data_IF_642373760605
#
_entry.id   IF_642373760605
#
_cell.length_a   1.000
_cell.length_b   1.000
_cell.length_c   1.000
_cell.angle_alpha   90.00
_cell.angle_beta   90.00
_cell.angle_gamma   90.00
#
_symmetry.space_group_name_H-M   'P 1'
#
loop_
_entity.id
_entity.type
_entity.pdbx_description
1 polymer ?
#
# COMPACT_ATOMS: atom_id res chain seq x y z
N UNK A 1 -2.47 18.08 2.58
CA UNK A 1 -2.60 16.47 3.42
C UNK A 1 -4.35 16.51 3.30
N UNK A 2 -5.14 17.31 4.51
CA UNK A 2 -6.77 17.23 4.52
C UNK A 2 -6.96 17.98 3.70
N UNK A 3 -6.64 18.20 2.70
CA UNK A 3 -7.43 18.75 1.44
C UNK A 3 -7.17 17.80 0.02
N UNK A 4 -6.13 16.83 0.25
CA UNK A 4 -5.73 15.70 -0.83
C UNK A 4 -5.49 14.56 -0.43
N UNK A 5 -6.11 13.50 0.81
CA UNK A 5 -6.00 12.41 1.39
C UNK A 5 -5.78 11.90 0.45
N UNK A 6 -6.13 11.78 -0.73
CA UNK A 6 -5.81 10.40 -2.05
C UNK A 6 -4.47 10.84 -3.02
N UNK A 7 -4.18 11.59 -2.89
CA UNK A 7 -3.85 12.44 -3.52
C UNK A 7 -2.33 12.39 -3.29
N UNK A 8 -1.91 12.81 -1.96
CA UNK A 8 -0.42 12.97 -1.58
C UNK A 8 -0.15 12.56 -0.07
N UNK A 9 0.83 11.63 -0.25
CA UNK A 9 1.30 10.84 0.60
C UNK A 9 2.62 11.71 1.60
N UNK A 10 2.85 11.79 2.85
CA UNK A 10 3.57 12.85 3.68
C UNK A 10 4.64 11.68 3.86
N UNK A 11 5.91 11.97 4.39
CA UNK A 11 6.56 11.58 5.01
C UNK A 11 7.31 12.20 5.20
N UNK A 12 7.69 11.98 7.31
CA UNK A 12 8.63 13.33 7.83
C UNK A 12 9.65 12.35 8.63
N UNK A 13 10.90 12.70 7.90
CA UNK A 13 12.29 12.06 8.26
C UNK A 13 12.32 13.29 9.07
N UNK A 14 13.27 12.55 10.74
CA UNK A 14 13.78 13.99 11.25
C UNK A 14 14.99 14.46 11.29
N UNK A 15 15.60 14.67 11.64
CA UNK A 15 17.35 15.09 11.61
C UNK A 15 18.06 15.45 13.02
N UNK A 16 19.35 15.70 13.33
CA UNK A 16 19.95 15.27 14.44
C UNK A 16 20.67 16.27 15.06
N UNK A 17 20.06 17.86 14.32
CA UNK A 17 20.51 19.02 14.75
C UNK A 17 18.67 19.94 14.75
N UNK A 18 19.19 21.43 14.66
CA UNK A 18 19.95 22.14 15.82
C UNK A 18 20.42 21.50 16.99
N UNK A 19 19.45 20.53 17.63
CA UNK A 19 20.29 19.70 18.95
C UNK A 19 19.83 18.51 18.85
N UNK A 20 20.42 17.48 19.69
CA UNK A 20 20.45 15.99 20.06
C UNK A 20 19.66 15.80 20.97
N UNK A 21 19.24 14.65 20.73
CA UNK A 21 18.18 14.29 21.40
C UNK A 21 16.51 14.11 20.74
N UNK A 22 16.31 14.16 19.53
CA UNK A 22 14.97 14.41 18.95
C UNK A 22 14.86 12.63 18.94
N UNK A 23 13.45 12.58 19.80
CA UNK A 23 12.98 10.98 19.62
C UNK A 23 12.49 10.07 18.75
N UNK A 24 12.15 10.68 17.72
CA UNK A 24 11.90 10.30 16.06
C UNK A 24 13.28 9.79 15.71
N UNK A 25 14.36 10.84 15.40
CA UNK A 25 15.23 10.70 14.74
C UNK A 25 16.56 9.56 15.83
N UNK A 26 16.59 9.59 16.94
CA UNK A 26 17.08 8.15 17.69
C UNK A 26 16.69 7.12 17.91
N UNK A 27 15.14 7.18 17.31
CA UNK A 27 14.49 5.63 17.13
C UNK A 27 15.03 4.67 15.84
N UNK A 28 15.35 5.68 15.11
CA UNK A 28 15.76 4.80 13.32
C UNK A 28 16.55 6.10 12.78
N UNK A 29 17.79 6.37 13.47
CA UNK A 29 18.92 7.07 12.97
C UNK A 29 19.67 7.27 11.42
N UNK A 30 19.12 5.90 11.37
CA UNK A 30 20.50 5.59 9.70
C UNK A 30 19.81 5.41 8.51
N UNK A 31 18.56 4.95 8.80
CA UNK A 31 17.48 5.14 7.87
C UNK A 31 17.57 6.77 7.31
N UNK A 32 16.92 7.52 8.55
CA UNK A 32 16.68 9.02 8.06
C UNK A 32 17.53 10.01 7.98
N UNK A 33 19.10 9.45 8.36
CA UNK A 33 20.04 9.94 7.80
C UNK A 33 20.41 9.78 6.31
N UNK A 34 19.94 8.17 5.92
CA UNK A 34 20.30 7.85 4.29
C UNK A 34 19.27 8.82 3.69
N UNK A 35 17.63 9.16 4.30
CA UNK A 35 17.27 9.83 3.25
C UNK A 35 18.11 11.48 3.10
N UNK A 36 17.94 11.73 4.49
CA UNK A 36 19.01 13.18 4.52
C UNK A 36 19.91 13.70 3.28
N UNK A 37 20.86 12.65 3.29
CA UNK A 37 21.92 12.67 2.55
C UNK A 37 21.33 12.44 0.99
N UNK A 38 20.74 11.45 0.63
CA UNK A 38 19.85 11.34 -0.60
C UNK A 38 19.42 12.83 -1.47
N UNK A 39 18.75 13.44 -0.71
CA UNK A 39 18.43 15.04 -1.15
C UNK A 39 19.37 16.29 -0.64
N UNK A 40 20.50 15.79 0.23
CA UNK A 40 21.28 16.97 0.94
C UNK A 40 21.22 17.63 1.55
N UNK A 41 20.09 17.63 2.26
CA UNK A 41 19.18 18.57 3.38
C UNK A 41 20.61 18.86 4.36
N UNK A 42 20.43 20.10 4.37
CA UNK A 42 21.20 21.11 4.72
C UNK A 42 20.44 22.03 6.25
N UNK A 43 19.70 22.09 5.82
CA UNK A 43 18.46 23.41 6.61
C UNK A 43 17.15 22.51 7.15
N UNK A 44 16.62 23.31 7.70
CA UNK A 44 15.45 22.61 8.30
C UNK A 44 14.32 23.89 8.66
N UNK A 45 13.17 24.07 8.43
CA UNK A 45 12.61 22.63 7.26
C UNK A 45 12.52 23.09 5.70
N UNK A 46 13.03 21.50 5.16
CA UNK A 46 12.97 21.36 4.20
C UNK A 46 11.63 20.22 3.49
N UNK A 47 10.83 21.02 2.18
CA UNK A 47 10.07 20.22 1.84
C UNK A 47 10.73 19.56 0.05
N UNK A 48 10.43 18.36 0.17
CA UNK A 48 10.74 17.56 -1.15
C UNK A 48 9.68 17.07 -1.88
N UNK A 49 9.07 17.29 -3.14
CA UNK A 49 7.73 17.37 -3.87
C UNK A 49 8.51 15.89 -4.69
N UNK A 50 8.01 14.61 -4.57
CA UNK A 50 8.41 13.65 -5.68
C UNK A 50 10.03 13.76 -6.39
N UNK A 51 10.54 13.79 -5.47
CA UNK A 51 11.80 13.63 -5.43
C UNK A 51 12.52 15.01 -5.80
N UNK A 52 11.68 15.37 -6.82
CA UNK A 52 12.48 16.70 -7.93
C UNK A 52 11.83 18.43 -7.35
N UNK A 53 11.09 18.60 -6.81
CA UNK A 53 10.39 20.10 -6.24
C UNK A 53 11.27 20.21 -5.11
N UNK A 54 12.18 21.09 -4.39
CA UNK A 54 12.26 21.85 -3.26
C UNK A 54 11.35 22.72 -3.27
N UNK A 55 10.15 22.70 -2.31
CA UNK A 55 8.91 23.54 -2.24
C UNK A 55 9.58 24.57 -0.87
N UNK A 56 8.81 25.65 -1.07
CA UNK A 56 8.81 26.57 -0.54
C UNK A 56 7.96 26.32 0.57
N UNK A 57 8.11 26.16 2.25
CA UNK A 57 7.15 26.53 3.22
C UNK A 57 6.03 26.97 3.46
N UNK A 58 5.63 27.88 2.72
CA UNK A 58 4.54 28.75 2.17
C UNK A 58 3.53 28.12 2.04
N UNK A 59 2.11 28.64 1.91
CA UNK A 59 0.91 27.71 1.88
C UNK A 59 1.01 28.05 -0.27
N UNK A 60 1.22 28.86 -0.82
CA UNK A 60 1.15 29.11 -2.06
C UNK A 60 2.43 28.30 -2.70
N UNK A 61 3.61 28.61 -1.89
CA UNK A 61 4.86 27.28 -2.38
C UNK A 61 4.35 25.78 -2.51
N UNK A 62 3.56 25.40 -1.74
CA UNK A 62 2.96 23.85 -1.68
C UNK A 62 1.95 23.74 -2.45
N UNK A 63 0.96 24.90 -2.44
CA UNK A 63 -0.17 24.65 -4.03
C UNK A 63 0.69 24.37 -4.99
N UNK A 64 1.94 25.24 -5.54
CA UNK A 64 2.56 24.98 -6.43
C UNK A 64 3.31 23.96 -6.69
N UNK A 65 3.85 23.40 -6.10
CA UNK A 65 5.01 22.72 -6.43
C UNK A 65 3.80 20.92 -6.60
N UNK A 66 2.81 21.39 -5.51
CA UNK A 66 1.60 20.10 -5.98
C UNK A 66 1.08 20.44 -7.11
N UNK A 67 0.93 21.14 -7.60
CA UNK A 67 0.11 21.09 -8.88
C UNK A 67 0.45 20.89 -9.98
N UNK A 68 2.08 21.04 -9.88
CA UNK A 68 3.09 20.77 -10.60
C UNK A 68 3.36 18.93 -11.14
N UNK A 69 3.10 18.46 -10.03
CA UNK A 69 3.33 17.01 -9.73
C UNK A 69 2.13 16.53 -10.30
N UNK A 70 0.91 16.73 -9.69
CA UNK A 70 -0.24 15.94 -9.98
C UNK A 70 -0.22 15.19 -11.82
N UNK A 71 0.02 16.83 -12.27
CA UNK A 71 -0.01 16.69 -13.88
C UNK A 71 0.75 15.97 -14.20
N UNK A 72 1.95 15.13 -13.95
CA UNK A 72 3.47 14.75 -14.63
C UNK A 72 2.48 12.89 -14.88
N UNK A 73 2.21 12.41 -16.16
CA UNK A 73 2.37 11.30 -16.46
C UNK A 73 2.90 10.03 -15.31
N UNK A 74 2.17 9.11 -15.05
CA UNK A 74 2.66 8.09 -14.71
C UNK A 74 2.51 7.15 -15.11
N UNK A 75 3.37 6.15 -15.56
CA UNK A 75 3.61 4.86 -16.57
C UNK A 75 3.54 3.65 -15.44
N UNK A 76 3.84 3.87 -14.19
CA UNK A 76 3.95 2.43 -12.96
C UNK A 76 2.71 2.31 -12.52
N UNK A 77 2.45 1.94 -12.13
CA UNK A 77 1.03 1.00 -10.93
C UNK A 77 1.98 0.31 -10.02
N UNK A 78 0.99 0.61 -8.90
CA UNK A 78 1.65 -0.17 -7.96
C UNK A 78 0.67 -0.43 -7.13
N UNK A 79 0.84 -2.12 -6.71
CA UNK A 79 -0.32 -2.61 -5.77
C UNK A 79 -0.05 -3.09 -4.46
N UNK A 80 -0.33 -3.38 -3.59
CA UNK A 80 0.06 -3.82 -2.65
C UNK A 80 -0.99 -4.39 -1.86
N UNK A 81 -0.80 -5.38 -0.95
CA UNK A 81 -1.47 -6.66 -0.53
C UNK A 81 -0.58 -6.97 0.85
N UNK A 82 -1.19 -7.29 1.83
CA UNK A 82 -0.69 -7.20 3.22
C UNK A 82 -1.23 -8.57 3.48
N UNK A 83 -0.40 -9.96 4.27
CA UNK A 83 -0.62 -11.51 4.53
C UNK A 83 -1.64 -11.30 5.90
N UNK A 84 -1.53 -9.74 6.55
CA UNK A 84 -1.82 -9.66 7.66
C UNK A 84 -2.28 -9.03 8.52
N UNK A 85 -3.36 -8.18 9.41
CA UNK A 85 -3.91 -7.28 9.93
C UNK A 85 -3.26 -6.52 11.48
N UNK A 86 -2.20 -7.82 11.35
CA UNK A 86 -1.55 -7.25 12.76
C UNK A 86 -0.28 -6.54 12.77
N UNK A 87 0.39 -6.13 13.95
CA UNK A 87 1.34 -5.66 13.87
C UNK A 87 2.50 -6.35 13.66
N UNK A 88 2.63 -7.57 13.10
CA UNK A 88 3.42 -8.24 12.27
C UNK A 88 3.38 -9.29 10.69
N UNK A 89 3.88 -9.02 9.75
CA UNK A 89 3.50 -9.51 8.93
C UNK A 89 4.35 -9.41 7.31
N UNK A 90 3.80 -9.84 6.40
CA UNK A 90 4.50 -9.56 4.77
C UNK A 90 3.55 -8.97 4.20
N UNK A 91 4.51 -7.45 3.45
CA UNK A 91 3.13 -7.43 2.28
C UNK A 91 4.27 -7.73 0.78
N UNK A 92 3.13 -7.44 0.35
CA UNK A 92 3.20 -7.96 -1.09
C UNK A 92 3.11 -6.87 -2.12
N UNK A 93 4.20 -6.38 -3.19
CA UNK A 93 4.25 -5.73 -3.79
C UNK A 93 4.33 -5.68 -5.21
N UNK A 94 3.39 -5.37 -5.82
CA UNK A 94 3.45 -5.71 -7.49
C UNK A 94 3.63 -4.34 -8.01
N UNK A 95 4.76 -4.09 -8.78
CA UNK A 95 5.10 -3.29 -9.62
C UNK A 95 4.50 -3.45 -11.23
N UNK A 96 3.90 -2.72 -11.92
CA UNK A 96 3.46 -2.90 -13.33
C UNK A 96 4.55 -1.74 -13.63
N UNK A 97 5.05 -1.55 -14.90
CA UNK A 97 5.52 -0.63 -15.40
C UNK A 97 5.23 -0.97 -16.78
N UNK A 98 4.74 0.30 -17.44
CA UNK A 98 3.90 0.32 -18.97
C UNK A 98 4.78 0.49 -20.20
N UNK A 99 5.99 0.97 -19.59
CA UNK A 99 7.26 1.64 -20.43
C UNK A 99 8.64 1.70 -19.73
N UNK A 100 9.39 1.79 -20.68
CA UNK A 100 11.13 2.15 -19.73
C UNK A 100 10.44 3.98 -18.99
N UNK A 101 10.87 3.70 -17.83
CA UNK A 101 10.84 4.85 -16.23
C UNK A 101 11.80 5.39 -16.78
N UNK A 102 13.09 4.99 -17.58
CA UNK A 102 13.87 5.95 -17.70
C UNK A 102 14.81 6.01 -16.06
N UNK A 103 16.18 5.87 -16.05
CA UNK A 103 17.76 5.89 -15.02
C UNK A 103 17.76 4.36 -15.25
N UNK A 104 19.28 4.44 -14.14
CA UNK A 104 19.83 3.45 -13.88
C UNK A 104 19.90 2.74 -12.64
N UNK A 105 19.23 3.90 -11.84
CA UNK A 105 19.44 3.47 -9.97
C UNK A 105 18.08 3.79 -9.58
N UNK A 106 17.10 2.80 -10.20
CA UNK A 106 15.67 2.81 -9.68
C UNK A 106 15.80 2.20 -8.21
N UNK A 107 14.99 2.41 -7.59
CA UNK A 107 14.46 1.75 -6.05
C UNK A 107 13.42 1.69 -5.46
N UNK A 108 12.75 0.49 -4.81
CA UNK A 108 11.39 0.59 -4.63
C UNK A 108 11.45 0.47 -3.07
N UNK A 109 10.90 1.58 -2.74
CA UNK A 109 10.74 1.76 -0.85
C UNK A 109 9.58 1.71 -0.60
N UNK A 110 9.77 1.29 1.10
CA UNK A 110 8.15 0.86 1.64
C UNK A 110 8.62 1.30 2.99
N UNK A 111 7.99 2.30 3.09
CA UNK A 111 8.14 3.16 4.76
C UNK A 111 7.09 3.09 5.41
N UNK A 112 7.63 2.51 6.50
CA UNK A 112 6.54 2.88 7.98
C UNK A 112 6.43 4.18 8.31
N UNK A 113 5.02 4.49 8.55
CA UNK A 113 4.91 5.83 8.86
C UNK A 113 3.80 5.98 10.07
N UNK A 114 3.77 6.59 11.07
CA UNK A 114 3.53 6.88 12.34
C UNK A 114 3.00 8.11 12.99
N UNK A 115 1.77 8.45 13.07
CA UNK A 115 1.18 9.61 13.51
C UNK A 115 0.41 9.13 14.89
N UNK A 116 0.64 10.36 15.33
CA UNK A 116 -0.54 10.39 16.66
C UNK A 116 0.48 10.19 17.86
N UNK A 117 1.61 10.45 17.79
CA UNK A 117 2.69 9.74 18.96
C UNK A 117 3.02 11.42 19.74
N UNK A 118 2.93 10.14 20.82
CA UNK A 118 3.32 11.81 21.84
C UNK A 118 4.40 11.43 22.32
N UNK A 119 4.94 13.40 22.44
CA UNK A 119 6.09 13.33 22.78
C UNK A 119 6.46 13.93 24.06
N UNK A 120 7.47 13.45 24.65
CA UNK A 120 8.57 13.26 26.22
C UNK A 120 9.54 14.41 26.65
N UNK A 121 9.62 14.65 27.54
CA UNK A 121 10.84 15.84 28.09
C UNK A 121 10.63 17.09 27.00
N UNK A 122 11.38 17.22 26.98
CA UNK A 122 11.45 18.57 26.19
C UNK A 122 10.25 18.59 25.19
N UNK A 123 9.90 17.83 24.56
CA UNK A 123 8.98 17.38 23.52
C UNK A 123 7.99 17.04 24.09
N UNK A 124 7.33 17.45 25.31
CA UNK A 124 6.36 16.85 26.08
C UNK A 124 4.81 17.81 25.44
N UNK A 125 4.43 18.50 24.84
CA UNK A 125 3.68 19.20 24.68
C UNK A 125 3.37 18.89 22.80
N UNK A 126 4.50 18.47 22.19
CA UNK A 126 4.19 17.90 20.73
C UNK A 126 3.45 16.62 20.99
N UNK A 127 2.58 16.43 19.42
CA UNK A 127 2.48 15.45 18.93
C UNK A 127 3.48 15.08 17.46
N UNK A 128 3.85 14.09 17.36
CA UNK A 128 4.30 14.06 15.73
C UNK A 128 3.45 13.40 14.69
N UNK A 129 3.27 13.82 13.54
CA UNK A 129 2.44 13.41 12.35
C UNK A 129 3.60 13.04 11.69
N UNK A 130 2.89 11.60 11.07
CA UNK A 130 3.79 11.24 9.50
C UNK A 130 4.91 10.88 9.86
N UNK A 131 5.35 10.90 11.08
CA UNK A 131 6.64 10.50 11.44
C UNK A 131 7.34 9.01 10.51
N UNK A 132 8.17 9.44 9.84
CA UNK A 132 9.07 8.31 9.72
C UNK A 132 9.80 7.05 10.72
N UNK A 133 9.41 5.85 10.54
CA UNK A 133 9.71 5.13 11.07
C UNK A 133 10.45 3.83 11.37
N UNK A 134 10.64 3.41 9.26
CA UNK A 134 11.02 2.20 9.06
C UNK A 134 11.04 2.11 7.67
N UNK A 135 12.36 1.69 6.91
CA UNK A 135 12.42 1.21 5.70
C UNK A 135 12.39 -0.14 6.04
N UNK A 136 11.54 -0.93 5.15
CA UNK A 136 11.40 -2.79 4.98
C UNK A 136 12.13 -2.55 4.17
N UNK A 137 12.79 -2.26 3.12
CA UNK A 137 13.78 -2.68 2.21
C UNK A 137 15.68 -2.22 2.59
N UNK A 138 15.30 -1.48 4.02
CA UNK A 138 16.64 -0.98 4.45
C UNK A 138 16.90 0.58 3.93
N UNK A 139 18.01 1.29 4.69
CA UNK A 139 17.85 2.57 4.00
C UNK A 139 18.09 3.11 2.94
N UNK A 140 18.29 1.73 1.74
CA UNK A 140 18.15 2.12 0.10
C UNK A 140 17.07 1.93 -0.65
N UNK A 141 16.48 1.39 0.20
CA UNK A 141 15.47 0.43 -0.31
C UNK A 141 15.72 -0.65 -1.91
N UNK A 142 15.06 -1.64 -2.45
CA UNK A 142 14.89 -2.74 -3.02
C UNK A 142 15.26 -2.03 -4.51
N UNK A 143 16.51 -2.37 -5.04
CA UNK A 143 16.65 -2.10 -6.45
C UNK A 143 15.80 -2.87 -7.41
N UNK A 144 15.18 -1.96 -8.58
CA UNK A 144 14.27 -2.88 -9.21
C UNK A 144 14.98 -2.26 -10.41
N UNK A 145 14.26 -3.47 -11.76
CA UNK A 145 14.56 -3.23 -12.95
C UNK A 145 13.79 -3.87 -13.67
N UNK A 146 13.21 -3.00 -14.95
CA UNK A 146 12.12 -3.40 -16.05
C UNK A 146 12.85 -3.50 -17.34
N UNK A 147 12.04 -4.06 -18.11
CA UNK A 147 12.35 -4.55 -19.54
C UNK A 147 12.94 -5.75 -19.53
N UNK A 148 13.16 -5.87 -20.82
CA UNK A 148 12.91 -5.09 -22.20
C UNK A 148 11.48 -4.95 -22.80
N UNK A 149 10.67 -5.73 -22.03
CA UNK A 149 9.49 -6.04 -23.18
C UNK A 149 8.44 -5.29 -21.73
N UNK A 150 7.53 -4.75 -22.26
CA UNK A 150 6.53 -3.60 -21.51
C UNK A 150 4.98 -4.24 -21.94
N UNK A 151 4.14 -4.65 -21.66
CA UNK A 151 4.18 -4.54 -19.65
C UNK A 151 4.79 -5.01 -19.26
N UNK A 152 5.51 -4.94 -18.36
CA UNK A 152 7.10 -5.38 -17.27
C UNK A 152 6.45 -5.56 -16.08
N UNK A 153 6.31 -6.77 -15.11
CA UNK A 153 5.58 -7.15 -13.88
C UNK A 153 6.69 -7.64 -13.00
N UNK A 154 6.85 -6.75 -11.96
CA UNK A 154 7.74 -7.31 -10.73
C UNK A 154 6.72 -7.19 -9.29
N UNK A 155 7.63 -8.38 -8.57
CA UNK A 155 7.03 -9.11 -7.50
C UNK A 155 8.35 -8.56 -6.10
N UNK A 156 7.68 -8.55 -5.31
CA UNK A 156 8.65 -8.08 -3.92
C UNK A 156 7.96 -8.25 -2.84
N UNK A 157 8.63 -8.75 -2.37
CA UNK A 157 8.12 -9.05 -0.70
C UNK A 157 8.99 -8.26 0.48
N UNK A 158 8.10 -7.85 1.26
CA UNK A 158 8.84 -7.03 2.66
C UNK A 158 8.12 -7.77 3.99
N UNK A 159 8.72 -7.88 4.96
CA UNK A 159 8.60 -8.68 5.98
C UNK A 159 8.60 -7.07 6.75
N UNK A 160 7.76 -6.91 7.51
CA UNK A 160 7.30 -6.04 8.66
C UNK A 160 7.35 -6.55 9.65
N UNK A 161 7.00 -5.48 11.21
CA UNK A 161 7.29 -5.59 12.61
C UNK A 161 7.12 -4.69 13.24
N UNK A 162 5.80 -3.65 13.30
CA UNK A 162 5.57 -2.61 14.06
C UNK A 162 6.07 -2.29 15.55
N UNK A 163 6.32 -3.26 16.15
CA UNK A 163 7.40 -3.44 17.37
C UNK A 163 6.36 -2.66 18.80
N UNK A 164 6.99 -1.93 19.08
CA UNK A 164 6.23 -0.56 19.91
C UNK A 164 5.05 0.47 19.32
N UNK A 165 5.16 0.34 18.11
CA UNK A 165 4.23 1.69 17.36
C UNK A 165 2.63 1.17 17.53
N UNK A 166 2.13 2.46 17.25
CA UNK A 166 1.03 1.95 17.73
C UNK A 166 0.03 1.65 16.31
N UNK A 167 -0.28 0.63 16.14
CA UNK A 167 -0.92 -0.51 14.36
C UNK A 167 -1.79 0.56 14.22
N UNK A 168 -2.76 1.29 15.13
CA UNK A 168 -3.76 2.01 14.92
C UNK A 168 -3.45 3.03 13.93
N UNK A 169 -2.26 3.93 13.84
CA UNK A 169 -2.15 5.06 13.50
C UNK A 169 -0.69 4.97 12.50
N UNK A 170 -0.23 3.37 12.20
CA UNK A 170 0.78 3.09 11.41
C UNK A 170 0.21 3.07 9.79
N UNK A 171 1.03 3.85 9.06
CA UNK A 171 0.32 3.98 7.81
C UNK A 171 1.74 2.88 6.91
N UNK A 172 1.71 3.15 5.35
CA UNK A 172 2.59 2.14 4.96
C UNK A 172 2.67 2.96 3.57
N UNK A 173 3.55 3.94 3.34
CA UNK A 173 4.29 4.07 1.70
C UNK A 173 4.91 3.48 1.26
N UNK A 174 4.63 3.22 0.13
CA UNK A 174 5.17 2.52 -1.63
C UNK A 174 5.71 3.30 -2.15
N UNK A 175 7.09 3.59 -2.73
CA UNK A 175 6.99 4.33 -3.95
C UNK A 175 8.46 3.88 -4.62
N UNK A 176 8.40 4.27 -5.92
CA UNK A 176 9.34 4.20 -6.84
C UNK A 176 10.09 4.86 -7.05
N UNK A 177 11.23 4.82 -6.61
CA UNK A 177 12.18 6.26 -6.46
C UNK A 177 13.78 5.84 -7.56
N UNK A 178 13.94 7.20 -8.69
CA UNK A 178 15.65 7.24 -8.75
C UNK A 178 15.94 7.82 -7.90
N UNK A 179 17.47 6.85 -7.40
CA UNK A 179 18.85 7.39 -6.60
C UNK A 179 19.76 8.52 -7.26
N UNK A 180 19.59 8.18 -8.79
CA UNK A 180 20.52 9.01 -9.78
C UNK A 180 20.31 10.23 -9.78
N UNK A 181 20.60 10.85 -10.71
CA UNK A 181 20.51 12.69 -10.80
C UNK A 181 19.24 12.91 -10.26
N UNK A 182 18.23 12.14 -11.20
CA UNK A 182 17.12 13.47 -11.46
C UNK A 182 15.69 13.16 -9.67
N UNK A 183 16.09 11.78 -9.27
CA UNK A 183 15.29 11.87 -7.46
C UNK A 183 14.24 12.03 -7.71
N UNK A 184 13.27 11.86 -8.71
CA UNK A 184 12.15 11.60 -9.57
C UNK A 184 11.53 10.25 -8.79
N UNK A 185 10.24 10.62 -8.35
CA UNK A 185 9.30 9.50 -7.57
C UNK A 185 8.62 9.13 -8.80
N UNK A 186 8.62 8.18 -9.25
CA UNK A 186 7.66 7.67 -10.64
C UNK A 186 6.25 7.87 -10.02
N UNK A 187 6.19 6.79 -8.97
CA UNK A 187 4.79 6.73 -8.51
C UNK A 187 4.83 6.25 -6.94
N UNK A 188 3.49 6.56 -6.64
CA UNK A 188 3.87 6.06 -4.80
C UNK A 188 2.22 5.51 -4.75
N UNK A 189 1.98 4.63 -4.00
CA UNK A 189 1.07 4.40 -3.16
C UNK A 189 1.35 4.43 -1.28
N UNK A 190 0.16 4.72 -1.14
CA UNK A 190 -0.24 5.26 0.32
C UNK A 190 -1.62 4.52 1.24
N UNK A 191 -1.83 3.82 2.08
CA UNK A 191 -2.38 3.59 2.48
C UNK A 191 -2.22 3.27 4.65
N UNK A 192 -3.07 3.26 5.26
CA UNK A 192 -3.22 2.68 6.87
C UNK A 192 -2.43 1.10 6.62
N UNK A 193 -1.67 1.08 7.16
CA UNK A 193 -1.01 -0.47 7.35
C UNK A 193 -2.21 -1.39 7.45
N UNK A 194 -3.11 -1.55 8.95
CA UNK A 194 -4.21 -2.46 8.64
C UNK A 194 -5.58 -2.29 7.48
N UNK A 195 -5.33 -1.46 6.72
CA UNK A 195 -6.43 -1.43 5.45
C UNK A 195 -5.72 -2.35 4.49
N UNK A 196 -4.16 -2.52 4.67
CA UNK A 196 -3.66 -3.25 2.98
C UNK A 196 -3.70 -4.63 3.61
N UNK A 197 -5.37 -5.42 4.18
CA UNK A 197 -5.42 -6.68 4.23
C UNK A 197 -6.01 -7.10 3.01
N UNK A 198 -4.36 -7.68 2.02
CA UNK A 198 -4.96 -8.63 0.98
C UNK A 198 -6.01 -9.82 1.38
N UNK A 199 -6.65 -10.39 0.67
CA UNK A 199 -7.45 -11.88 0.93
C UNK A 199 -6.15 -12.99 0.29
N UNK A 200 -6.20 -13.40 2.23
CA UNK A 200 -5.35 -14.33 2.51
C UNK A 200 -6.04 -15.80 1.56
N UNK A 201 -4.17 -15.65 0.62
CA UNK A 201 -4.63 -17.01 -0.18
C UNK A 201 -4.88 -18.28 0.58
N UNK A 202 -5.61 -19.30 1.04
CA UNK A 202 -5.61 -20.47 1.62
C UNK A 202 -6.52 -20.39 3.07
N UNK A 203 -7.27 -19.16 3.44
CA UNK A 203 -8.65 -19.54 4.29
C UNK A 203 -9.56 -18.83 3.77
N UNK A 204 -10.24 -19.70 3.74
CA UNK A 204 -12.24 -19.07 3.60
C UNK A 204 -12.27 -17.66 4.34
N UNK A 205 -13.04 -16.69 3.10
CA UNK A 205 -12.90 -15.76 4.18
C UNK A 205 -13.55 -15.71 5.23
N UNK A 206 -13.05 -15.17 6.07
CA UNK A 206 -14.55 -15.77 7.67
C UNK A 206 -14.41 -13.99 8.02
N UNK A 207 -15.85 -13.47 7.44
CA UNK A 207 -15.85 -12.12 8.43
C UNK A 207 -16.19 -12.07 9.92
N UNK A 208 -15.97 -11.14 10.62
CA UNK A 208 -16.27 -10.89 12.02
C UNK A 208 -16.93 -11.90 12.68
N UNK A 209 -18.22 -12.21 11.68
CA UNK A 209 -19.45 -12.62 12.53
C UNK A 209 -19.24 -14.39 12.28
N UNK A 210 -18.02 -14.45 11.66
CA UNK A 210 -17.70 -16.21 11.45
C UNK A 210 -18.25 -16.75 9.92
N UNK A 211 -18.60 -15.77 8.84
CA UNK A 211 -19.29 -16.13 7.81
C UNK A 211 -18.04 -16.65 6.99
N UNK A 212 -17.73 -17.80 6.46
CA UNK A 212 -16.97 -18.31 5.65
C UNK A 212 -17.27 -18.41 3.63
N UNK A 213 -16.65 -17.80 3.20
CA UNK A 213 -16.82 -18.10 2.45
C UNK A 213 -15.35 -18.48 1.05
N UNK A 214 -15.71 -19.55 0.44
CA UNK A 214 -14.94 -20.95 -0.17
C UNK A 214 -15.07 -20.82 -1.37
N UNK A 215 -13.71 -20.43 -2.39
CA UNK A 215 -13.77 -21.01 -3.85
C UNK A 215 -12.91 -21.66 -4.29
N UNK A 216 -13.79 -22.48 -5.08
CA UNK A 216 -12.89 -24.07 -4.89
C UNK A 216 -13.26 -24.72 -6.76
N UNK A 217 -11.80 -24.98 -7.37
CA UNK A 217 -10.68 -24.94 -6.91
C UNK A 217 -9.91 -23.27 -7.51
N UNK A 218 -9.30 -23.12 -6.28
CA UNK A 218 -8.74 -21.41 -7.05
C UNK A 218 -7.25 -21.54 -6.51
N UNK A 219 -6.20 -21.96 -7.47
CA UNK A 219 -6.55 -21.67 -8.67
C UNK A 219 -7.36 -22.31 -9.70
N UNK A 220 -8.14 -21.86 -10.79
CA UNK A 220 -8.74 -22.31 -11.26
C UNK A 220 -8.40 -22.32 -13.19
N UNK A 221 -8.92 -23.42 -13.75
CA UNK A 221 -9.12 -23.74 -15.14
C UNK A 221 -10.30 -22.82 -15.87
N UNK A 222 -10.76 -21.96 -14.80
CA UNK A 222 -12.08 -21.36 -15.64
C UNK A 222 -13.44 -21.91 -15.10
N UNK A 223 -13.68 -23.46 -14.61
CA UNK A 223 -14.68 -23.81 -13.78
C UNK A 223 -14.74 -23.59 -12.48
N UNK A 224 -14.78 -22.89 -11.42
CA UNK A 224 -15.14 -22.95 -10.16
C UNK A 224 -16.29 -22.95 -9.27
N UNK A 225 -16.67 -23.56 -8.66
CA UNK A 225 -17.30 -23.55 -7.13
C UNK A 225 -17.44 -22.75 -5.78
N UNK A 226 -18.70 -21.97 -5.21
CA UNK A 226 -18.26 -20.74 -4.81
C UNK A 226 -19.17 -21.63 -3.32
N UNK A 227 -18.97 -21.80 -2.04
CA UNK A 227 -19.57 -22.05 -0.93
C UNK A 227 -19.41 -21.18 -0.17
N UNK A 228 -20.77 -21.13 0.73
CA UNK A 228 -20.93 -20.26 1.77
C UNK A 228 -21.21 -20.95 3.15
N UNK A 229 -21.01 -19.80 4.10
CA UNK A 229 -21.54 -20.55 5.20
C UNK A 229 -21.34 -19.78 6.23
N UNK A 230 -22.52 -20.17 7.57
CA UNK A 230 -23.01 -19.08 8.60
C UNK A 230 -23.22 -17.67 8.20
N UNK A 231 -24.03 -17.89 7.02
CA UNK A 231 -24.64 -16.29 6.39
C UNK A 231 -25.96 -15.85 8.07
N UNK A 232 -25.68 -14.94 8.08
CA UNK A 232 -26.67 -14.02 9.20
C UNK A 232 -28.00 -13.89 8.24
N UNK A 233 -28.49 -14.45 7.22
CA UNK A 233 -29.60 -14.96 6.59
C UNK A 233 -29.34 -16.13 5.88
N UNK A 234 -30.23 -17.21 5.44
CA UNK A 234 -30.88 -18.08 4.95
C UNK A 234 -29.85 -18.47 3.07
N UNK A 235 -29.85 -16.94 2.56
CA UNK A 235 -29.67 -16.49 1.74
C UNK A 235 -28.60 -15.40 1.39
N UNK A 236 -27.63 -14.79 0.71
CA UNK A 236 -27.08 -14.12 0.18
C UNK A 236 -27.34 -13.41 -1.40
N UNK A 237 -26.92 -12.21 -1.65
CA UNK A 237 -26.80 -11.83 -2.58
C UNK A 237 -25.46 -12.38 -3.20
N UNK A 238 -24.64 -12.60 -4.21
CA UNK A 238 -23.26 -13.06 -4.81
C UNK A 238 -23.30 -12.39 -5.92
N UNK A 239 -22.00 -11.54 -5.95
CA UNK A 239 -21.38 -10.44 -7.02
C UNK A 239 -20.12 -11.07 -7.58
N UNK A 240 -20.08 -11.13 -8.79
CA UNK A 240 -18.47 -11.41 -9.49
C UNK A 240 -17.71 -10.17 -10.02
N UNK A 241 -16.96 -9.99 -10.00
CA UNK A 241 -16.65 -8.16 -10.34
C UNK A 241 -14.74 -9.00 -10.79
N UNK A 242 -14.63 -7.87 -12.04
CA UNK A 242 -13.27 -8.22 -12.50
C UNK A 242 -12.66 -7.06 -11.77
N UNK A 243 -10.81 -7.09 -11.88
CA UNK A 243 -10.23 -5.74 -11.52
C UNK A 243 -10.92 -4.70 -11.81
N UNK A 244 -11.26 -4.13 -12.60
CA UNK A 244 -12.00 -2.83 -13.15
C UNK A 244 -13.06 -2.46 -12.07
N UNK A 245 -13.75 -3.45 -11.23
CA UNK A 245 -14.75 -3.09 -10.51
C UNK A 245 -16.09 -3.17 -11.63
N UNK A 246 -15.85 -3.79 -12.77
CA UNK A 246 -17.04 -4.14 -13.28
C UNK A 246 -18.10 -5.18 -12.65
N UNK A 247 -19.03 -5.61 -12.71
CA UNK A 247 -20.08 -6.67 -11.96
C UNK A 247 -20.06 -7.29 -13.43
N UNK A 248 -19.57 -8.65 -13.76
CA UNK A 248 -19.66 -9.69 -14.62
C UNK A 248 -20.62 -10.54 -14.68
N UNK A 249 -20.96 -10.77 -13.60
CA UNK A 249 -21.73 -11.83 -13.00
C UNK A 249 -23.01 -11.57 -11.64
N UNK A 250 -23.70 -12.24 -11.75
CA UNK A 250 -24.76 -12.10 -10.05
C UNK A 250 -25.57 -12.87 -10.15
N UNK A 251 -26.25 -13.10 -8.74
CA UNK A 251 -26.82 -14.50 -8.51
C UNK A 251 -27.50 -14.17 -6.78
N UNK A 252 -28.27 -15.48 -6.33
CA UNK A 252 -28.01 -15.68 -5.12
C UNK A 252 -27.33 -17.19 -4.32
N UNK A 253 -26.95 -16.83 -3.34
CA UNK A 253 -26.38 -18.28 -3.05
C UNK A 253 -26.71 -18.28 -1.59
N UNK A 254 -27.28 -19.96 -1.11
CA UNK A 254 -27.78 -19.82 -0.42
C UNK A 254 -26.62 -20.77 1.13
N UNK A 255 -27.01 -21.01 2.14
CA UNK A 255 -26.47 -20.75 3.34
C UNK A 255 -25.81 -22.51 2.92
N UNK A 256 -24.75 -23.15 2.89
CA UNK A 256 -24.29 -24.66 2.67
C UNK A 256 -24.77 -25.02 1.11
N UNK A 257 -25.08 -24.25 0.38
CA UNK A 257 -25.18 -24.55 -1.22
C UNK A 257 -24.36 -24.18 -1.70
N UNK A 258 -23.84 -25.36 -2.89
CA UNK A 258 -22.39 -24.08 -3.60
C UNK A 258 -23.06 -23.54 -4.80
N UNK A 259 -22.85 -22.64 -5.49
CA UNK A 259 -22.89 -22.19 -6.50
C UNK A 259 -22.09 -22.50 -7.94
N UNK A 260 -21.84 -23.19 -8.97
CA UNK A 260 -21.41 -23.09 -9.72
C UNK A 260 -21.06 -22.14 -10.66
N UNK A 261 -19.71 -21.28 -11.45
CA UNK A 261 -18.93 -21.12 -12.29
C UNK A 261 -18.49 -21.49 -13.22
N UNK A 262 -18.38 -20.46 -14.54
CA UNK A 262 -17.25 -20.75 -15.23
C UNK A 262 -16.65 -19.38 -16.07
N UNK A 263 -15.73 -19.06 -15.87
CA UNK A 263 -15.34 -17.93 -16.78
C UNK A 263 -14.28 -18.05 -17.32
N UNK A 264 -14.61 -17.68 -18.60
CA UNK A 264 -13.67 -18.07 -19.82
C UNK A 264 -12.49 -17.27 -20.27
N UNK A 265 -12.34 -16.34 -19.43
CA UNK A 265 -10.74 -15.54 -19.75
C UNK A 265 -9.88 -15.47 -18.70
N UNK A 266 -8.95 -15.86 -18.77
CA UNK A 266 -7.62 -15.64 -17.48
C UNK A 266 -7.66 -14.67 -17.09
N UNK A 267 -7.44 -14.39 -15.82
CA UNK A 267 -7.63 -13.20 -14.89
C UNK A 267 -7.72 -13.30 -13.44
N UNK A 268 -7.96 -12.40 -12.69
CA UNK A 268 -8.03 -12.04 -11.18
C UNK A 268 -9.45 -11.35 -11.03
N UNK A 269 -10.31 -12.40 -10.29
CA UNK A 269 -11.90 -11.33 -10.12
C UNK A 269 -12.10 -11.54 -8.65
N UNK A 270 -13.18 -10.97 -8.28
CA UNK A 270 -13.78 -11.40 -7.19
C UNK A 270 -14.92 -11.24 -6.64
N UNK A 271 -15.08 -12.42 -5.78
CA UNK A 271 -16.48 -12.55 -5.40
C UNK A 271 -16.84 -12.56 -4.51
N UNK A 272 -18.01 -11.24 -4.58
CA UNK A 272 -18.86 -10.93 -2.74
C UNK A 272 -20.17 -11.69 -3.13
N UNK A 273 -20.27 -11.75 -1.58
CA UNK A 273 -21.89 -12.01 -1.30
C UNK A 273 -22.38 -10.89 0.03
N UNK A 274 -23.57 -10.44 -0.26
CA UNK A 274 -24.01 -9.81 0.50
C UNK A 274 -25.17 -10.08 1.00
N UNK A 275 -25.71 -10.28 2.91
CA UNK A 275 -26.16 -11.03 3.44
C UNK A 275 -26.47 -10.18 4.73
N UNK A 276 -27.80 -9.65 4.63
CA UNK A 276 -28.32 -8.93 5.61
C UNK A 276 -27.30 -7.46 5.64
N UNK A 277 -26.65 -7.34 6.89
CA UNK A 277 -25.79 -6.12 7.14
C UNK A 277 -24.38 -6.32 6.27
N UNK A 278 -24.06 -7.49 6.31
CA UNK A 278 -22.78 -8.16 6.57
C UNK A 278 -22.26 -8.04 4.89
N UNK A 279 -20.64 -8.23 4.16
CA UNK A 279 -20.55 -8.22 2.70
C UNK A 279 -19.23 -9.19 3.44
N UNK A 280 -19.17 -10.28 2.48
CA UNK A 280 -17.90 -11.00 2.41
C UNK A 280 -17.07 -10.97 1.22
N UNK A 281 -15.90 -11.35 0.80
CA UNK A 281 -15.23 -11.13 -0.78
C UNK A 281 -14.28 -12.09 -0.54
N UNK A 282 -14.07 -12.25 -1.68
CA UNK A 282 -12.96 -13.69 -1.75
C UNK A 282 -12.32 -13.81 -3.15
N UNK A 283 -11.28 -13.65 -3.34
CA UNK A 283 -10.64 -13.95 -4.62
C UNK A 283 -10.98 -15.05 -5.58
N UNK A 284 -10.67 -14.72 -6.78
CA UNK A 284 -10.74 -15.84 -7.77
C UNK A 284 -9.81 -15.54 -8.94
N UNK A 285 -8.87 -16.76 -8.77
CA UNK A 285 -8.05 -17.01 -10.02
C UNK A 285 -8.24 -17.73 -10.87
N UNK A 286 -8.11 -17.24 -12.44
CA UNK A 286 -8.48 -18.71 -13.65
C UNK A 286 -7.10 -18.33 -14.32
N UNK A 287 -6.90 -19.55 -14.67
CA UNK A 287 -5.37 -20.32 -15.46
C UNK A 287 -5.79 -20.78 -16.31
N UNK A 288 -5.46 -20.13 -17.37
CA UNK A 288 -6.25 -20.58 -18.82
C UNK A 288 -4.61 -20.88 -19.80
#
# INVERSE_FOLDING_TARGET
VNSHPDDLAVIRPHVWWPGSGDPIYNQNNYEQWHRVQLYGVNSVPWLQFDGVIKASTSGTGLINAFNNRITVPCFLEIQVTNSTSSGAGSIIITLIAEQDLGGDDIFCNAVLIESNIPGAGYWSNSVFEQAFRDELFGPVGESVSFGPSYPDTLELIADYDTGTFNFEYVELAVFVQNHGSSKEVYNAWFDSLGAVVGIEEGESGVAEDGIQLDVYPNPSTGDFTINVRNLPESSGELNIYDTSGRCIATGTIEEGISADFNLNTSGIYFAEVISGNTVIADRIVVLR
#
